data_IF_287324960307
#
_entry.id   IF_287324960307
#
_cell.length_a   1.000
_cell.length_b   1.000
_cell.length_c   1.000
_cell.angle_alpha   90.00
_cell.angle_beta   90.00
_cell.angle_gamma   90.00
#
_symmetry.space_group_name_H-M   'P 1'
#
loop_
_entity.id
_entity.type
_entity.pdbx_description
1 polymer ?
#
# COMPACT_ATOMS: atom_id res chain seq x y z
N UNK A 1 -7.84 -7.31 -40.82
CA UNK A 1 -8.64 -6.31 -39.67
C UNK A 1 -7.24 -6.03 -38.41
N UNK A 2 -6.62 -4.67 -39.16
CA UNK A 2 -5.86 -4.35 -37.46
C UNK A 2 -6.77 -3.73 -36.88
N UNK A 3 -6.67 -4.04 -34.98
CA UNK A 3 -7.24 -3.68 -34.08
C UNK A 3 -6.11 -2.61 -33.68
N UNK A 4 -5.97 -1.63 -34.70
CA UNK A 4 -5.83 -0.16 -34.01
C UNK A 4 -6.31 0.25 -32.58
N UNK A 5 -6.00 -0.30 -31.36
CA UNK A 5 -6.73 0.36 -30.16
C UNK A 5 -6.07 1.51 -30.11
N UNK A 6 -6.59 2.91 -29.87
CA UNK A 6 -5.56 3.83 -29.83
C UNK A 6 -5.14 3.55 -28.43
N UNK A 7 -3.75 4.24 -28.41
CA UNK A 7 -2.83 4.09 -26.79
C UNK A 7 -4.21 4.19 -25.81
N UNK A 8 -4.10 3.48 -25.15
CA UNK A 8 -5.02 3.88 -22.99
C UNK A 8 -4.53 5.22 -23.01
N UNK A 9 -5.27 5.88 -22.98
CA UNK A 9 -4.94 7.22 -22.43
C UNK A 9 -4.15 6.82 -20.80
N UNK A 10 -3.31 7.40 -20.24
CA UNK A 10 -2.67 7.45 -18.94
C UNK A 10 -3.22 7.91 -18.15
N UNK A 11 -3.64 6.61 -16.94
CA UNK A 11 -4.22 6.71 -15.85
C UNK A 11 -3.53 8.36 -15.23
N UNK A 12 -4.46 8.74 -14.43
CA UNK A 12 -3.82 9.74 -13.72
C UNK A 12 -3.37 9.47 -12.49
N UNK A 13 -2.37 9.84 -11.71
CA UNK A 13 -1.17 9.20 -10.62
C UNK A 13 -2.24 8.38 -9.73
N UNK A 14 -3.21 9.54 -9.40
CA UNK A 14 -3.99 9.20 -8.09
C UNK A 14 -4.82 7.74 -7.94
N UNK A 15 -5.24 7.43 -9.55
CA UNK A 15 -6.15 6.32 -9.87
C UNK A 15 -5.31 5.11 -10.46
N UNK A 16 -4.34 5.44 -10.78
CA UNK A 16 -3.35 4.50 -11.18
C UNK A 16 -2.83 3.55 -9.59
N UNK A 17 -2.26 4.71 -8.80
CA UNK A 17 -1.79 4.31 -6.80
C UNK A 17 -2.86 3.28 -6.39
N UNK A 18 -4.73 4.11 -6.76
CA UNK A 18 -5.56 3.23 -6.16
C UNK A 18 -6.06 1.89 -6.96
N UNK A 19 -5.49 2.20 -8.28
CA UNK A 19 -5.84 0.28 -8.77
C UNK A 19 -4.33 -0.35 -8.30
N UNK A 20 -3.47 0.06 -8.18
CA UNK A 20 -2.55 -1.07 -7.49
C UNK A 20 -3.15 -1.11 -5.95
N UNK A 21 -3.32 -0.42 -5.39
CA UNK A 21 -3.70 -0.55 -3.83
C UNK A 21 -4.70 -1.25 -3.86
N UNK A 22 -5.98 -1.44 -4.77
CA UNK A 22 -7.19 -2.37 -4.45
C UNK A 22 -6.88 -3.37 -5.49
N UNK A 23 -5.37 -3.52 -6.31
CA UNK A 23 -5.54 -5.08 -7.28
C UNK A 23 -5.16 -6.39 -6.10
N UNK A 24 -4.51 -5.40 -4.90
CA UNK A 24 -4.11 -6.58 -3.88
C UNK A 24 -5.30 -6.94 -2.59
N UNK A 25 -5.38 -7.96 -3.08
CA UNK A 25 -7.24 -8.42 -1.43
C UNK A 25 -6.48 -7.80 -0.09
N UNK A 26 -5.17 -8.59 0.21
CA UNK A 26 -4.94 -8.07 1.27
C UNK A 26 -5.09 -6.62 1.38
N UNK A 27 -4.62 -6.12 1.02
CA UNK A 27 -4.78 -4.28 1.20
C UNK A 27 -6.04 -3.66 1.57
N UNK A 28 -7.44 -4.17 1.11
CA UNK A 28 -8.56 -4.07 0.95
C UNK A 28 -9.29 -4.85 2.65
N UNK A 29 -8.48 -5.97 2.35
CA UNK A 29 -9.43 -6.47 4.34
C UNK A 29 -8.39 -5.67 4.82
N UNK A 30 -7.08 -5.36 5.01
CA UNK A 30 -6.98 -4.35 5.92
C UNK A 30 -7.27 -3.13 5.89
N UNK A 31 -7.93 -2.54 5.10
CA UNK A 31 -8.78 -1.30 4.40
C UNK A 31 -7.82 -0.11 4.23
N UNK A 32 -6.43 -0.45 3.98
CA UNK A 32 -5.58 0.44 3.46
C UNK A 32 -6.27 1.25 2.55
N UNK A 33 -5.56 2.78 2.79
CA UNK A 33 -6.13 3.75 2.20
C UNK A 33 -4.62 4.70 1.87
N UNK A 34 -4.79 5.47 0.55
CA UNK A 34 -4.38 6.68 -0.14
C UNK A 34 -4.70 7.66 0.83
N UNK A 35 -3.70 8.26 1.59
CA UNK A 35 -3.83 9.72 2.02
C UNK A 35 -3.31 10.95 1.61
N UNK A 36 -2.16 10.88 0.97
CA UNK A 36 -1.26 11.85 0.58
C UNK A 36 -0.79 11.30 -0.69
N UNK A 37 -0.41 12.14 -1.68
CA UNK A 37 0.46 12.08 -2.74
C UNK A 37 1.25 12.95 -3.39
N UNK A 38 2.55 13.45 -2.81
CA UNK A 38 3.30 14.56 -3.14
C UNK A 38 4.50 14.23 -4.02
N UNK A 39 5.58 14.46 -4.60
CA UNK A 39 6.44 14.91 -5.79
C UNK A 39 7.69 13.74 -4.69
N UNK A 40 7.38 14.22 -3.63
CA UNK A 40 8.34 13.61 -2.77
C UNK A 40 8.25 11.99 -1.95
N UNK A 41 7.34 11.79 -2.62
CA UNK A 41 6.62 10.08 -1.65
C UNK A 41 4.87 10.45 -2.04
N UNK A 42 4.45 9.24 -0.59
CA UNK A 42 3.03 9.19 -0.53
C UNK A 42 2.73 8.69 0.75
N UNK A 43 1.62 9.20 1.50
CA UNK A 43 1.40 8.14 2.68
C UNK A 43 0.16 7.14 2.49
N UNK A 44 -0.24 6.46 2.91
CA UNK A 44 -0.78 4.91 3.59
C UNK A 44 -1.10 4.96 4.59
N UNK A 45 -2.34 4.71 5.04
CA UNK A 45 -2.83 4.45 6.15
C UNK A 45 -3.28 3.21 6.42
N UNK A 46 -2.92 2.62 7.57
CA UNK A 46 -3.69 1.14 8.16
C UNK A 46 -4.33 1.45 8.96
N UNK A 47 -5.45 1.74 9.33
CA UNK A 47 -6.76 1.88 9.88
C UNK A 47 -6.26 0.79 11.27
N UNK A 48 -6.58 1.48 12.24
CA UNK A 48 -6.59 0.56 13.58
C UNK A 48 -7.88 -0.52 13.61
N UNK A 49 -7.96 -2.11 13.78
CA UNK A 49 -9.03 -2.68 14.04
C UNK A 49 -8.99 -3.48 14.95
N UNK A 50 -9.82 -4.38 15.56
CA UNK A 50 -9.82 -5.30 16.32
C UNK A 50 -9.19 -6.56 15.64
N UNK A 51 -9.32 -6.34 14.72
CA UNK A 51 -9.02 -7.96 13.54
C UNK A 51 -7.62 -7.51 13.08
N UNK A 52 -6.86 -6.84 13.17
CA UNK A 52 -5.23 -6.70 13.40
C UNK A 52 -4.70 -6.62 14.61
N UNK A 53 -5.21 -6.77 15.71
CA UNK A 53 -4.75 -6.56 16.78
C UNK A 53 -3.63 -8.17 16.82
N UNK A 54 -2.48 -7.84 17.43
CA UNK A 54 -1.50 -9.20 17.89
C UNK A 54 -1.85 -10.12 19.23
N UNK A 55 -1.41 -9.31 20.00
CA UNK A 55 -1.84 -9.54 21.67
C UNK A 55 -3.43 -9.24 21.98
N UNK A 56 -4.57 -9.91 22.23
CA UNK A 56 -5.17 -8.94 23.07
C UNK A 56 -5.76 -8.59 24.40
N UNK A 57 -4.70 -8.77 24.90
CA UNK A 57 -4.54 -8.33 26.20
C UNK A 57 -4.07 -6.89 25.90
N UNK A 58 -3.07 -6.54 25.32
CA UNK A 58 -2.55 -5.28 25.04
C UNK A 58 -3.15 -4.38 23.94
N UNK A 59 -3.87 -4.78 23.30
CA UNK A 59 -4.37 -4.24 22.03
C UNK A 59 -3.42 -4.11 20.99
N UNK A 60 -2.12 -4.70 21.18
CA UNK A 60 -0.94 -4.16 20.36
C UNK A 60 -1.41 -4.58 18.63
N UNK A 61 -1.39 -3.54 17.82
CA UNK A 61 -1.12 -4.15 16.20
C UNK A 61 -0.14 -5.46 15.84
N UNK A 62 -0.41 -6.70 14.97
CA UNK A 62 0.53 -7.78 14.78
C UNK A 62 1.46 -6.93 13.95
N UNK A 63 2.70 -7.86 14.08
CA UNK A 63 3.62 -7.11 13.25
C UNK A 63 3.52 -7.60 11.97
N UNK A 64 2.63 -8.82 11.03
CA UNK A 64 2.60 -8.57 10.10
C UNK A 64 1.10 -7.87 9.19
N UNK A 65 0.66 -7.34 10.05
CA UNK A 65 -0.17 -6.07 9.55
C UNK A 65 0.48 -4.93 9.57
N UNK A 66 1.71 -4.48 10.24
CA UNK A 66 2.67 -3.66 9.83
C UNK A 66 3.48 -3.89 8.69
N UNK A 67 4.23 -4.84 8.56
CA UNK A 67 4.75 -5.56 7.56
C UNK A 67 3.97 -5.46 6.37
N UNK A 68 2.64 -5.88 5.80
CA UNK A 68 2.24 -5.52 4.68
C UNK A 68 2.04 -4.07 4.98
N UNK A 69 1.29 -2.89 5.39
CA UNK A 69 1.53 -1.99 5.18
C UNK A 69 3.16 -1.68 4.53
N UNK A 70 3.82 -1.78 5.69
CA UNK A 70 5.37 -1.24 4.76
C UNK A 70 6.05 -1.67 3.18
N UNK A 71 5.34 -3.22 3.02
CA UNK A 71 5.56 -3.38 1.42
C UNK A 71 4.72 -2.95 0.80
N UNK A 72 3.63 -2.42 1.20
CA UNK A 72 3.00 -2.02 -0.32
C UNK A 72 2.92 -0.34 -0.28
N UNK A 73 3.59 0.02 1.15
CA UNK A 73 3.87 1.28 0.92
C UNK A 73 5.08 1.69 -0.04
N UNK A 74 5.99 0.76 -0.08
CA UNK A 74 7.28 0.42 -0.67
C UNK A 74 6.70 0.15 -2.08
N UNK A 75 5.69 -0.46 -2.98
CA UNK A 75 5.80 -0.91 -3.69
C UNK A 75 4.87 0.37 -4.89
N UNK A 76 3.50 1.20 -4.11
CA UNK A 76 3.19 2.30 -4.77
C UNK A 76 4.35 3.19 -4.49
N UNK A 77 5.31 3.93 -4.12
CA UNK A 77 6.21 4.50 -4.03
C UNK A 77 7.05 3.86 -5.33
N UNK A 78 7.09 2.75 -5.89
CA UNK A 78 7.92 3.09 -6.75
C UNK A 78 6.91 2.83 -8.14
N UNK A 79 5.66 2.50 -7.81
CA UNK A 79 4.96 2.56 -8.91
C UNK A 79 4.60 4.18 -9.10
N UNK A 80 4.70 4.72 -7.96
CA UNK A 80 4.81 6.65 -8.33
C UNK A 80 6.24 6.79 -9.30
N UNK A 81 7.00 6.43 -8.86
CA UNK A 81 8.37 6.82 -9.46
C UNK A 81 8.63 6.10 -11.15
N UNK A 82 7.61 5.39 -11.23
CA UNK A 82 7.45 4.47 -12.95
C UNK A 82 5.99 5.18 -13.78
N UNK A 83 5.22 6.21 -13.29
CA UNK A 83 4.19 6.56 -13.79
C UNK A 83 5.18 8.16 -14.97
N UNK A 84 3.73 7.49 -15.96
CA UNK A 84 2.70 7.26 -16.14
C UNK A 84 2.80 5.40 -16.78
N UNK A 85 4.16 4.85 -16.89
CA UNK A 85 3.95 3.50 -17.04
C UNK A 85 3.76 2.60 -15.94
N UNK A 86 2.73 2.20 -15.19
CA UNK A 86 2.74 1.67 -14.10
C UNK A 86 2.71 0.44 -14.87
N UNK A 87 3.60 -0.96 -13.77
CA UNK A 87 3.61 -2.23 -14.06
C UNK A 87 3.52 -2.72 -12.20
N UNK A 88 3.38 -4.24 -12.46
CA UNK A 88 3.95 -5.07 -10.79
C UNK A 88 5.19 -4.72 -10.84
N UNK A 89 5.84 -4.65 -9.46
CA UNK A 89 6.59 -4.58 -9.05
C UNK A 89 6.98 -5.40 -8.17
N UNK A 90 7.55 -6.88 -8.05
CA UNK A 90 7.72 -7.59 -6.86
C UNK A 90 8.48 -7.38 -5.97
N UNK A 91 8.31 -6.92 -4.74
CA UNK A 91 9.39 -7.23 -3.33
C UNK A 91 10.51 -8.59 -3.53
N UNK A 92 11.42 -7.80 -4.09
CA UNK A 92 12.73 -8.92 -4.02
C UNK A 92 12.97 -9.18 -2.61
N UNK A 93 13.37 -8.85 -1.83
CA UNK A 93 13.73 -8.16 -0.64
C UNK A 93 12.93 -7.13 0.75
N UNK A 94 12.50 -7.71 1.51
CA UNK A 94 12.13 -6.74 2.74
C UNK A 94 12.89 -6.90 3.92
N UNK A 95 12.90 -5.94 4.47
CA UNK A 95 13.64 -5.76 6.47
C UNK A 95 12.71 -5.00 7.11
N UNK A 96 12.50 -5.11 8.13
CA UNK A 96 11.36 -4.71 8.78
C UNK A 96 12.61 -4.92 10.12
N UNK A 97 13.06 -3.68 10.83
CA UNK A 97 13.24 -3.42 12.57
C UNK A 97 12.55 -2.94 12.76
N UNK A 98 11.99 -3.39 14.00
CA UNK A 98 10.65 -2.76 14.70
C UNK A 98 11.54 -1.82 15.70
N UNK A 99 11.30 -0.95 16.47
CA UNK A 99 11.66 0.06 17.33
C UNK A 99 11.10 -0.28 18.50
N UNK A 100 9.39 -0.05 18.39
CA UNK A 100 8.82 -0.51 19.70
C UNK A 100 7.28 -1.08 19.42
N UNK A 101 6.43 -0.96 20.14
CA UNK A 101 5.33 -1.94 19.88
C UNK A 101 4.34 -0.63 19.64
N UNK A 102 3.56 -0.85 18.47
CA UNK A 102 2.85 0.10 17.97
C UNK A 102 1.24 0.86 19.43
N UNK A 103 1.34 1.62 19.26
CA UNK A 103 -0.05 2.41 20.28
C UNK A 103 -1.20 2.11 19.84
N UNK A 104 -1.80 1.27 20.65
CA UNK A 104 -3.37 1.27 20.53
C UNK A 104 -4.01 2.81 21.17
N UNK A 105 -5.04 2.94 20.16
CA UNK A 105 -5.87 4.44 19.90
C UNK A 105 -5.75 4.07 21.56
N UNK A 106 -6.21 5.36 22.22
CA UNK A 106 -6.73 6.06 23.49
C UNK A 106 -8.32 5.48 23.78
#
# INVERSE_FOLDING_TARGET
>A
MSDDKAPAQPLALEDGLNMFLNGVKHSMVLGMTLEEITPEGLIVRLPYSDKIIGNPDTGVIHGGAITSLMDQACGLAVAQAMSPDFDITPTIDLRIDYMRPAEPPR
#
